data_IF_033810520648
#
_entry.id   IF_033810520648
#
_cell.length_a   1.000
_cell.length_b   1.000
_cell.length_c   1.000
_cell.angle_alpha   90.00
_cell.angle_beta   90.00
_cell.angle_gamma   90.00
#
_symmetry.space_group_name_H-M   'P 1'
#
loop_
_entity.id
_entity.type
_entity.pdbx_description
1 polymer ?
#
# COMPACT_ATOMS: atom_id res chain seq x y z
N UNK A 1 -5.19 -6.22 -1.73
CA UNK A 1 -5.04 -6.34 -3.19
C UNK A 1 -6.18 -7.46 -3.92
N UNK A 2 -6.11 -8.62 -3.48
CA UNK A 2 -7.29 -9.50 -4.24
C UNK A 2 -8.77 -9.04 -4.02
N UNK A 3 -9.21 -8.80 -3.41
CA UNK A 3 -10.58 -8.09 -2.38
C UNK A 3 -10.71 -7.08 -2.93
N UNK A 4 -9.89 -5.90 -3.45
CA UNK A 4 -10.03 -4.62 -4.16
C UNK A 4 -10.10 -4.66 -5.50
N UNK A 5 -9.93 -5.44 -5.87
CA UNK A 5 -10.16 -5.79 -7.12
C UNK A 5 -11.35 -6.44 -7.94
N UNK A 6 -11.76 -6.94 -7.47
CA UNK A 6 -13.21 -7.82 -7.31
C UNK A 6 -14.23 -7.45 -8.39
N UNK A 7 -14.22 -5.93 -8.91
CA UNK A 7 -15.72 -5.80 -9.92
C UNK A 7 -14.16 -5.13 -11.29
N UNK A 8 -12.85 -5.17 -11.39
CA UNK A 8 -12.05 -4.59 -12.10
C UNK A 8 -11.52 -5.33 -12.92
N UNK A 9 -11.16 -5.00 -14.51
CA UNK A 9 -10.74 -5.96 -15.02
C UNK A 9 -9.27 -6.13 -14.89
N UNK A 10 -8.78 -7.15 -13.99
CA UNK A 10 -7.08 -7.00 -14.09
C UNK A 10 -6.48 -8.69 -15.10
N UNK A 11 -5.56 -8.27 -15.41
CA UNK A 11 -4.49 -9.40 -16.30
C UNK A 11 -3.09 -9.54 -15.68
N UNK A 12 -2.45 -10.06 -14.92
CA UNK A 12 -0.89 -11.11 -14.88
C UNK A 12 -0.62 -10.51 -13.78
N UNK A 13 -1.51 -10.07 -12.84
CA UNK A 13 -1.26 -9.19 -11.40
C UNK A 13 -0.35 -10.01 -10.82
N UNK A 14 1.30 -9.76 -10.17
CA UNK A 14 1.51 -10.66 -9.22
C UNK A 14 1.72 -9.54 -7.98
N UNK A 15 0.26 -10.68 -7.28
CA UNK A 15 0.30 -9.78 -6.01
C UNK A 15 1.48 -9.59 -5.15
N UNK A 16 2.31 -11.19 -4.88
CA UNK A 16 3.13 -11.23 -3.85
C UNK A 16 4.92 -10.12 -4.49
N UNK A 17 5.00 -9.93 -5.45
CA UNK A 17 5.51 -8.57 -5.80
C UNK A 17 5.05 -7.30 -5.17
N UNK A 18 3.88 -7.05 -5.55
CA UNK A 18 3.06 -5.58 -5.48
C UNK A 18 3.15 -5.52 -3.67
N UNK A 19 2.87 -6.46 -3.10
CA UNK A 19 2.97 -6.74 -1.30
C UNK A 19 4.17 -6.39 -0.81
N UNK A 20 5.70 -6.41 -1.40
CA UNK A 20 6.85 -6.38 -1.66
C UNK A 20 7.16 -4.44 -1.47
N UNK A 21 6.18 -4.42 -2.26
CA UNK A 21 6.45 -2.79 -3.13
C UNK A 21 5.46 -2.14 -1.50
N UNK A 22 4.57 -2.41 -1.26
CA UNK A 22 3.85 -2.21 -0.24
C UNK A 22 3.80 -2.06 1.06
N UNK A 23 5.31 -2.09 1.61
CA UNK A 23 5.89 -2.06 2.87
C UNK A 23 5.20 -0.91 3.70
N UNK A 24 4.66 -1.43 4.79
CA UNK A 24 4.32 -0.30 5.91
C UNK A 24 3.00 0.21 5.11
N UNK A 25 2.18 -0.40 4.40
CA UNK A 25 0.87 0.20 3.93
C UNK A 25 -0.29 -0.55 4.44
N UNK A 26 -1.04 0.83 4.77
CA UNK A 26 -2.19 0.35 5.05
C UNK A 26 -3.02 -0.38 4.20
N UNK A 27 -4.43 -0.57 4.66
CA UNK A 27 -5.55 -1.02 3.63
C UNK A 27 -6.39 -0.21 2.64
N UNK A 28 -6.23 0.94 3.13
CA UNK A 28 -6.57 2.27 2.46
C UNK A 28 -5.49 3.30 1.95
N UNK A 29 -4.17 3.00 2.13
CA UNK A 29 -3.06 3.20 1.24
C UNK A 29 -2.89 1.97 -0.43
N UNK A 30 -3.44 0.58 0.22
CA UNK A 30 -3.52 -0.21 -0.95
C UNK A 30 -4.67 -0.25 -1.80
N UNK A 31 -5.88 0.31 -1.28
CA UNK A 31 -6.93 1.32 -1.83
C UNK A 31 -6.30 2.28 -2.62
N UNK A 32 -5.64 3.25 -2.32
CA UNK A 32 -5.49 4.23 -2.73
C UNK A 32 -4.45 3.91 -4.02
N UNK A 33 -3.14 3.18 -4.14
CA UNK A 33 -2.74 2.42 -5.35
C UNK A 33 -3.69 2.00 -6.21
N UNK A 34 -4.92 0.96 -6.35
CA UNK A 34 -5.85 0.68 -6.96
C UNK A 34 -6.57 1.65 -7.44
N UNK A 35 -6.93 2.94 -6.64
CA UNK A 35 -7.58 4.08 -7.53
C UNK A 35 -6.61 4.93 -8.53
N UNK A 36 -5.54 4.94 -7.81
CA UNK A 36 -4.06 5.58 -8.87
C UNK A 36 -3.89 4.86 -9.84
N UNK A 37 -4.18 3.71 -10.05
CA UNK A 37 -3.99 2.71 -11.41
C UNK A 37 -4.65 2.51 -11.87
N UNK A 38 -6.06 2.86 -11.62
CA UNK A 38 -7.32 2.61 -12.42
C UNK A 38 -7.35 3.91 -13.32
N UNK A 39 -7.40 5.28 -12.72
CA UNK A 39 -6.94 6.87 -13.13
C UNK A 39 -5.88 7.06 -14.30
N UNK A 40 -4.91 6.24 -13.90
CA UNK A 40 -4.16 6.42 -15.30
C UNK A 40 -4.81 5.32 -16.57
N UNK A 41 -5.07 4.30 -16.05
CA UNK A 41 -5.54 3.62 -17.08
C UNK A 41 -6.52 3.94 -17.85
N UNK A 42 -7.64 4.58 -17.07
CA UNK A 42 -8.68 5.59 -17.51
C UNK A 42 -8.00 6.53 -18.33
N UNK A 43 -7.00 7.10 -18.16
CA UNK A 43 -6.05 8.27 -19.25
C UNK A 43 -5.57 7.62 -20.52
N UNK A 44 -5.43 6.62 -20.58
CA UNK A 44 -4.58 5.51 -21.70
C UNK A 44 -5.89 5.48 -22.36
N UNK A 45 -6.79 4.58 -21.51
CA UNK A 45 -7.84 4.41 -22.37
C UNK A 45 -8.42 5.58 -23.30
N UNK A 46 -9.08 6.66 -22.63
CA UNK A 46 -9.15 8.09 -23.75
C UNK A 46 -8.28 8.31 -24.56
N UNK A 47 -6.75 8.37 -24.26
CA UNK A 47 -5.72 8.66 -25.56
C UNK A 47 -6.26 7.43 -26.71
N UNK A 48 -6.47 6.22 -26.34
CA UNK A 48 -6.45 5.34 -27.33
C UNK A 48 -7.69 4.23 -27.34
N UNK A 49 -8.82 5.16 -27.67
CA UNK A 49 -10.43 4.41 -27.80
C UNK A 49 -10.61 3.25 -27.22
N UNK A 50 -10.15 2.88 -26.79
CA UNK A 50 -10.18 1.29 -26.07
C UNK A 50 -10.07 1.45 -23.94
N UNK A 51 -10.83 0.38 -23.81
CA UNK A 51 -10.11 0.43 -22.45
C UNK A 51 -9.44 -0.64 -22.29
N UNK A 52 -8.49 -1.08 -21.14
CA UNK A 52 -7.68 -2.18 -21.39
C UNK A 52 -7.41 -2.62 -19.98
N UNK A 53 -7.06 -3.69 -20.09
CA UNK A 53 -7.38 -4.29 -18.09
C UNK A 53 -5.97 -3.92 -17.50
N UNK A 54 -6.01 -3.25 -16.42
CA UNK A 54 -4.80 -3.13 -15.61
C UNK A 54 -4.30 -4.71 -15.41
N UNK A 55 -2.70 -3.71 -15.63
CA UNK A 55 -1.80 -5.21 -15.93
C UNK A 55 -1.10 -4.72 -14.32
N UNK A 56 0.34 -5.40 -13.99
CA UNK A 56 1.37 -5.33 -13.12
C UNK A 56 1.80 -3.94 -13.18
N UNK A 57 2.64 -3.64 -14.26
CA UNK A 57 3.12 -2.58 -13.95
C UNK A 57 2.21 -1.37 -13.45
N UNK A 58 1.26 -1.16 -13.83
CA UNK A 58 -0.17 -0.14 -13.30
C UNK A 58 0.33 -0.29 -11.99
N UNK A 59 -0.43 -1.42 -11.49
CA UNK A 59 -0.18 -1.00 -9.70
C UNK A 59 1.31 -0.97 -9.33
N UNK A 60 2.07 -1.61 -9.98
CA UNK A 60 3.68 -1.12 -9.33
C UNK A 60 4.11 -0.01 -9.48
N UNK A 61 3.33 0.64 -10.94
CA UNK A 61 3.97 2.08 -10.80
C UNK A 61 2.85 3.10 -10.12
N UNK A 62 1.91 3.15 -9.89
CA UNK A 62 0.88 3.38 -8.80
C UNK A 62 1.68 3.27 -7.47
N UNK A 63 2.10 2.15 -7.26
CA UNK A 63 2.03 2.02 -5.23
C UNK A 63 3.64 2.66 -5.36
N UNK A 64 4.37 3.15 -6.38
CA UNK A 64 5.94 3.93 -6.34
C UNK A 64 4.87 5.51 -5.63
N UNK A 65 4.00 6.09 -6.13
CA UNK A 65 3.65 7.32 -6.00
C UNK A 65 2.42 7.22 -4.86
N UNK A 66 2.07 6.09 -4.35
CA UNK A 66 1.37 6.55 -2.58
C UNK A 66 2.59 6.46 -1.74
N UNK A 67 2.78 7.65 -1.03
CA UNK A 67 3.43 7.56 0.55
C UNK A 67 1.88 6.86 1.49
N UNK A 68 2.88 5.75 2.21
CA UNK A 68 1.98 4.85 3.40
C UNK A 68 1.74 5.89 4.27
N UNK A 69 0.72 6.02 4.92
CA UNK A 69 -0.28 6.67 6.08
C UNK A 69 0.06 5.86 7.38
N UNK A 70 0.61 4.75 7.15
CA UNK A 70 0.84 4.17 8.63
C UNK A 70 2.69 4.73 9.12
N UNK A 71 3.19 5.28 8.54
CA UNK A 71 4.67 5.85 8.73
C UNK A 71 4.53 7.09 9.94
N UNK A 72 3.50 7.94 9.51
CA UNK A 72 3.40 8.77 10.88
C UNK A 72 2.70 8.54 12.35
N UNK A 73 1.85 7.29 12.12
CA UNK A 73 1.52 6.90 12.98
C UNK A 73 2.29 6.05 14.05
N UNK A 74 3.28 4.96 13.27
CA UNK A 74 4.35 4.20 13.93
C UNK A 74 5.82 5.45 14.43
N UNK A 75 5.77 6.40 14.09
CA UNK A 75 6.54 7.41 14.41
C UNK A 75 6.22 8.01 15.82
N UNK A 76 4.88 7.95 15.95
CA UNK A 76 4.10 8.67 17.49
C UNK A 76 4.27 7.74 17.78
N UNK A 77 3.80 6.21 17.66
CA UNK A 77 3.78 4.73 18.60
C UNK A 77 5.04 4.61 18.74
N UNK A 78 6.40 4.87 17.92
CA UNK A 78 7.52 4.65 18.69
C UNK A 78 7.97 5.73 19.94
N UNK A 79 7.57 6.84 19.80
CA UNK A 79 8.05 7.37 20.75
C UNK A 79 7.46 7.01 21.90
N UNK A 80 6.09 6.94 22.05
CA UNK A 80 5.63 6.62 23.55
C UNK A 80 5.84 5.61 23.74
N UNK A 81 6.51 4.36 22.91
CA UNK A 81 7.11 2.95 23.41
C UNK A 81 8.22 3.11 23.75
N UNK A 82 8.86 4.40 23.47
CA UNK A 82 10.34 4.40 23.83
C UNK A 82 10.01 5.30 25.17
N UNK A 83 9.48 6.33 25.47
CA UNK A 83 9.64 7.23 26.46
C UNK A 83 8.54 6.79 27.57
N UNK A 84 7.54 5.57 27.41
CA UNK A 84 5.85 5.08 28.13
C UNK A 84 6.20 4.10 28.75
N UNK A 85 7.06 3.40 28.18
CA UNK A 85 6.97 1.80 28.44
C UNK A 85 7.43 0.94 29.69
N UNK A 86 7.32 2.04 30.60
CA UNK A 86 7.90 1.49 32.06
C UNK A 86 7.19 -0.26 32.49
N UNK A 87 5.88 -0.22 32.22
CA UNK A 87 5.16 -1.56 32.19
C UNK A 87 4.78 -2.94 31.18
N UNK A 88 6.02 -2.75 30.27
CA UNK A 88 6.45 -3.16 29.31
C UNK A 88 4.89 -3.49 28.41
N UNK A 89 3.95 -2.68 28.43
CA UNK A 89 2.48 -2.35 27.52
C UNK A 89 3.06 -2.48 26.65
N UNK A 90 3.94 -2.00 25.83
CA UNK A 90 4.64 -1.77 24.66
C UNK A 90 5.45 -2.02 23.90
N UNK A 91 5.59 -3.73 24.78
CA UNK A 91 6.73 -4.31 24.13
C UNK A 91 6.94 -4.98 22.43
N UNK A 92 5.63 -5.62 22.07
CA UNK A 92 5.35 -5.63 20.87
C UNK A 92 5.58 -4.56 19.40
N UNK A 93 5.58 -3.42 20.07
CA UNK A 93 5.33 -2.45 19.06
C UNK A 93 7.23 -2.35 19.17
N UNK A 94 7.47 -2.18 20.16
CA UNK A 94 9.12 -1.87 20.21
C UNK A 94 10.10 -3.22 18.90
N UNK A 95 9.26 -4.28 18.94
CA UNK A 95 9.63 -5.90 18.49
C UNK A 95 9.38 -5.60 17.05
N UNK A 96 8.42 -5.02 16.55
CA UNK A 96 7.79 -5.11 15.74
C UNK A 96 8.68 -3.91 15.16
N UNK A 97 8.49 -2.79 15.67
CA UNK A 97 9.76 -1.94 14.87
C UNK A 97 11.30 -2.06 15.21
N UNK A 98 11.77 -3.29 15.19
CA UNK A 98 13.68 -3.82 15.95
C UNK A 98 14.18 -2.75 15.93
N UNK A 99 13.33 -2.22 17.37
CA UNK A 99 14.19 -1.26 17.83
C UNK A 99 15.01 -2.04 19.51
N UNK A 100 14.56 -3.31 19.78
CA UNK A 100 14.92 -4.09 20.86
C UNK A 100 14.70 -5.37 20.44
#
# INVERSE_FOLDING_TARGET
LQILRRDKPVEGVDYASAAKAAKDFSGADLKAVVDVAVEAKLREAMKTGAPKPLAQKDITTAAKTVRPSTKEWFATARNYALYSNQSGLYNDILEYLRIT
#
